data_IF_750242865800
#
_entry.id   IF_750242865800
#
_cell.length_a   1.000
_cell.length_b   1.000
_cell.length_c   1.000
_cell.angle_alpha   90.00
_cell.angle_beta   90.00
_cell.angle_gamma   90.00
#
_symmetry.space_group_name_H-M   'P 1'
#
loop_
_entity.id
_entity.type
_entity.pdbx_description
1 polymer ?
#
# COMPACT_ATOMS: atom_id res chain seq x y z
N UNK A 1 14.68 -11.59 45.23
CA UNK A 1 14.97 -10.08 44.55
C UNK A 1 14.81 -10.42 43.05
N UNK A 2 13.49 -10.31 42.46
CA UNK A 2 13.50 -10.82 40.63
C UNK A 2 14.00 -9.62 40.51
N UNK A 3 14.91 -9.75 39.70
CA UNK A 3 15.48 -8.71 38.47
C UNK A 3 14.49 -8.18 37.50
N UNK A 4 13.82 -7.00 37.83
CA UNK A 4 13.24 -6.25 36.83
C UNK A 4 13.72 -5.77 35.02
N UNK A 5 13.85 -6.28 34.68
CA UNK A 5 13.72 -6.18 33.20
C UNK A 5 13.67 -5.28 32.39
N UNK A 6 14.97 -4.60 32.08
CA UNK A 6 15.52 -3.15 32.06
C UNK A 6 14.85 -2.50 30.71
N UNK A 7 14.43 -3.66 29.31
CA UNK A 7 13.62 -3.58 28.67
C UNK A 7 12.28 -3.13 28.75
N UNK A 8 11.34 -3.22 29.67
CA UNK A 8 10.25 -2.91 29.70
C UNK A 8 10.30 -1.24 30.15
N UNK A 9 11.17 -0.61 30.20
CA UNK A 9 11.70 1.17 30.46
C UNK A 9 11.26 1.37 29.12
N UNK A 10 11.62 1.11 28.20
CA UNK A 10 11.25 1.58 26.68
C UNK A 10 9.77 1.30 26.03
N UNK A 11 9.00 0.71 26.87
CA UNK A 11 8.00 0.65 26.23
C UNK A 11 7.18 1.61 27.27
N UNK A 12 7.09 1.31 28.25
CA UNK A 12 6.47 2.64 29.17
C UNK A 12 6.76 3.97 28.97
N UNK A 13 8.13 4.30 28.38
CA UNK A 13 7.91 5.64 28.07
C UNK A 13 7.73 5.79 26.99
N UNK A 14 7.38 5.34 25.92
CA UNK A 14 6.19 5.21 25.08
C UNK A 14 4.86 5.77 25.24
N UNK A 15 4.41 4.53 26.09
CA UNK A 15 3.23 4.92 26.75
C UNK A 15 2.64 6.34 27.49
N UNK A 16 3.59 7.19 27.90
CA UNK A 16 3.35 7.99 28.84
C UNK A 16 3.61 9.34 28.33
N UNK A 17 3.69 9.68 26.56
CA UNK A 17 3.53 10.91 25.97
C UNK A 17 2.34 11.62 26.04
N UNK A 18 1.96 12.84 26.12
CA UNK A 18 0.85 13.61 26.00
C UNK A 18 0.18 13.82 24.42
N UNK A 19 -0.87 13.45 24.33
CA UNK A 19 -1.41 13.80 22.76
C UNK A 19 -0.71 14.86 22.37
N UNK A 20 -0.61 16.09 22.98
CA UNK A 20 -0.29 17.53 22.12
C UNK A 20 1.31 17.02 21.67
N UNK A 21 1.94 16.54 22.52
CA UNK A 21 3.83 16.27 22.48
C UNK A 21 3.48 15.20 21.01
N UNK A 22 2.74 14.83 20.75
CA UNK A 22 2.85 13.53 19.93
C UNK A 22 2.31 14.22 18.45
N UNK A 23 1.09 15.10 18.61
CA UNK A 23 0.66 15.96 17.50
C UNK A 23 1.67 16.80 17.34
N UNK A 24 2.78 17.68 18.35
CA UNK A 24 3.74 18.55 17.80
C UNK A 24 5.12 17.93 17.13
N UNK A 25 5.38 16.93 17.64
CA UNK A 25 6.35 15.74 16.64
C UNK A 25 6.06 15.77 15.36
N UNK A 26 4.87 15.33 15.05
CA UNK A 26 4.19 14.86 13.42
C UNK A 26 4.16 15.97 13.26
N UNK A 27 3.50 17.55 13.68
CA UNK A 27 3.25 18.67 12.69
C UNK A 27 5.09 18.93 12.54
N UNK A 28 6.29 18.71 13.12
CA UNK A 28 7.38 18.95 13.20
C UNK A 28 7.94 18.49 12.13
N UNK A 29 8.00 17.24 12.09
CA UNK A 29 8.37 15.96 11.08
C UNK A 29 7.55 16.04 10.06
N UNK A 30 6.74 16.27 9.62
CA UNK A 30 5.60 16.61 8.63
C UNK A 30 6.32 17.63 7.64
N UNK A 31 6.93 18.62 8.17
CA UNK A 31 7.56 20.14 7.30
C UNK A 31 8.76 19.32 7.48
N UNK A 32 9.59 19.08 8.30
CA UNK A 32 11.14 18.30 7.52
C UNK A 32 11.10 17.63 7.04
N UNK A 33 9.98 16.79 6.63
CA UNK A 33 9.78 15.60 5.87
C UNK A 33 9.47 16.65 4.33
N UNK A 34 8.74 17.38 4.16
CA UNK A 34 8.68 17.97 2.92
C UNK A 34 9.60 18.78 2.28
N UNK A 35 10.48 19.67 3.68
CA UNK A 35 11.84 20.49 3.06
C UNK A 35 12.71 19.37 2.65
N UNK A 36 12.96 18.25 3.07
CA UNK A 36 13.80 16.93 2.39
C UNK A 36 13.25 16.54 1.36
N UNK A 37 12.45 16.55 0.89
CA UNK A 37 11.54 16.43 -0.02
C UNK A 37 12.07 17.02 -2.01
N UNK A 38 11.59 18.07 -1.01
CA UNK A 38 12.00 19.62 -2.49
C UNK A 38 13.15 19.57 -2.88
N UNK A 39 14.02 19.45 -1.46
CA UNK A 39 15.59 19.31 -1.49
C UNK A 39 16.15 17.82 -2.03
N UNK A 40 15.17 16.87 -3.23
CA UNK A 40 15.59 15.68 -3.54
C UNK A 40 16.20 15.10 -2.63
N UNK A 41 16.41 14.94 -1.30
CA UNK A 41 16.52 14.51 -0.14
C UNK A 41 15.52 13.19 -0.13
N UNK A 42 15.70 12.29 -0.69
CA UNK A 42 14.29 11.37 -1.09
C UNK A 42 14.74 10.47 0.31
N UNK A 43 15.50 10.02 0.59
CA UNK A 43 16.11 8.87 1.95
C UNK A 43 15.59 9.69 3.32
N UNK A 44 16.02 10.82 3.12
CA UNK A 44 15.53 11.77 4.89
C UNK A 44 14.23 11.52 4.88
N UNK A 45 13.45 11.99 3.45
CA UNK A 45 12.35 12.68 3.54
C UNK A 45 11.24 11.17 3.33
N UNK A 46 11.67 10.33 3.29
CA UNK A 46 11.05 8.90 3.23
C UNK A 46 11.31 8.58 4.82
N UNK A 47 12.56 8.67 5.46
CA UNK A 47 12.30 8.48 6.87
C UNK A 47 11.58 9.48 8.11
N UNK A 48 11.60 10.46 7.37
CA UNK A 48 10.93 11.27 8.51
C UNK A 48 9.15 10.86 8.63
N UNK A 49 8.49 10.62 6.69
CA UNK A 49 7.10 10.54 6.79
C UNK A 49 7.20 9.13 7.33
N UNK A 50 7.68 8.38 7.38
CA UNK A 50 7.76 6.74 8.17
C UNK A 50 7.43 6.64 9.67
N UNK A 51 8.33 7.57 10.27
CA UNK A 51 8.16 8.32 11.51
C UNK A 51 6.81 8.56 12.21
N UNK A 52 6.73 9.48 10.99
CA UNK A 52 5.28 10.46 11.31
C UNK A 52 4.19 9.55 11.36
N UNK A 53 4.09 8.44 10.24
CA UNK A 53 3.10 7.53 9.83
C UNK A 53 2.74 6.35 11.07
N UNK A 54 4.23 6.32 11.57
CA UNK A 54 4.23 5.07 13.12
C UNK A 54 3.57 6.00 14.38
N UNK A 55 4.07 7.12 14.25
CA UNK A 55 3.26 7.84 15.58
C UNK A 55 1.79 8.18 15.48
N UNK A 56 1.19 8.73 14.29
CA UNK A 56 -0.10 8.46 14.08
C UNK A 56 -0.81 6.94 13.97
N UNK A 57 -0.39 6.18 13.40
CA UNK A 57 -0.71 4.80 13.85
C UNK A 57 -0.85 4.07 15.27
N UNK A 58 0.15 4.16 16.01
CA UNK A 58 0.66 3.79 17.64
C UNK A 58 -0.13 4.55 18.51
N UNK A 59 -0.02 6.14 18.47
CA UNK A 59 -0.38 7.13 19.32
C UNK A 59 -1.82 7.75 19.36
N UNK A 60 -2.04 7.98 18.28
CA UNK A 60 -3.37 8.60 17.45
C UNK A 60 -4.59 7.72 17.13
N UNK A 61 -4.21 6.10 16.68
CA UNK A 61 -5.18 5.29 16.09
C UNK A 61 -5.24 5.93 14.64
N UNK A 62 -5.02 7.01 14.18
CA UNK A 62 -5.28 7.22 12.92
C UNK A 62 -4.66 6.58 11.53
N UNK A 63 -5.19 5.11 11.62
CA UNK A 63 -5.07 4.68 10.43
C UNK A 63 -5.31 4.88 9.02
N UNK A 64 -6.10 5.77 8.91
CA UNK A 64 -6.21 6.29 7.82
C UNK A 64 -5.48 7.08 6.94
N UNK A 65 -4.82 8.25 8.20
CA UNK A 65 -3.49 9.15 8.09
C UNK A 65 -2.44 8.40 7.83
N UNK A 66 -2.16 7.93 8.70
CA UNK A 66 -0.55 6.50 8.68
C UNK A 66 -0.71 6.05 7.29
N UNK A 67 -1.83 5.33 6.65
CA UNK A 67 -1.74 4.79 5.51
C UNK A 67 -1.74 5.68 4.52
N UNK A 68 -2.13 6.88 4.73
CA UNK A 68 -1.48 7.56 3.98
C UNK A 68 -0.47 8.23 3.64
N UNK A 69 0.34 8.32 4.82
CA UNK A 69 1.76 8.91 4.91
C UNK A 69 2.63 7.97 4.54
N UNK A 70 2.73 6.55 4.95
CA UNK A 70 3.26 5.46 4.52
C UNK A 70 3.23 5.22 3.39
N UNK A 71 2.33 5.57 2.51
CA UNK A 71 2.31 5.70 0.99
C UNK A 71 3.46 6.52 0.64
N UNK A 72 3.34 7.52 1.09
CA UNK A 72 4.27 8.54 0.49
C UNK A 72 5.71 8.87 1.18
N UNK A 73 5.92 8.02 2.22
CA UNK A 73 6.90 6.92 2.80
C UNK A 73 7.94 6.07 1.74
N UNK A 74 7.11 5.22 1.35
CA UNK A 74 7.25 4.31 0.32
C UNK A 74 7.67 5.32 -0.99
N UNK A 75 7.34 5.72 -1.47
CA UNK A 75 7.17 6.71 -2.69
C UNK A 75 8.86 7.39 -2.82
N UNK A 76 9.14 8.02 -1.74
CA UNK A 76 10.15 8.38 -1.32
C UNK A 76 11.28 7.51 -1.77
N UNK A 77 11.64 6.59 -1.03
CA UNK A 77 11.92 5.46 -0.68
C UNK A 77 11.98 4.66 -1.95
N UNK A 78 11.47 4.81 -3.01
CA UNK A 78 11.42 3.97 -4.41
C UNK A 78 11.75 5.09 -5.22
N UNK A 79 11.94 5.89 -5.02
CA UNK A 79 12.93 6.74 -6.06
C UNK A 79 14.45 6.94 -5.87
N UNK A 80 14.63 6.22 -4.81
CA UNK A 80 16.00 6.04 -4.21
C UNK A 80 16.61 4.59 -4.16
N UNK A 81 15.73 3.60 -4.63
CA UNK A 81 15.74 2.22 -4.70
C UNK A 81 15.97 1.30 -3.41
N UNK A 82 15.44 2.03 -2.06
CA UNK A 82 15.58 1.85 -1.01
C UNK A 82 15.06 0.63 -0.79
N UNK A 83 15.42 -0.51 0.22
CA UNK A 83 14.86 -1.66 0.73
C UNK A 83 13.69 -0.89 1.58
N UNK A 84 13.86 0.01 2.49
CA UNK A 84 13.01 1.04 3.32
C UNK A 84 11.55 0.94 2.92
N UNK A 85 11.40 1.04 1.89
CA UNK A 85 9.78 0.63 1.12
C UNK A 85 9.28 -0.67 1.48
N UNK A 86 9.84 -1.64 1.17
CA UNK A 86 9.26 -3.01 2.08
C UNK A 86 8.67 -2.82 3.12
N UNK A 87 9.24 -1.83 4.59
CA UNK A 87 8.98 -1.82 5.85
C UNK A 87 7.27 -1.37 5.95
N UNK A 88 7.46 -0.30 4.69
CA UNK A 88 6.39 0.79 4.40
C UNK A 88 5.16 0.02 3.95
N UNK A 89 5.55 -0.82 2.79
CA UNK A 89 4.14 -1.91 2.47
C UNK A 89 3.86 -2.64 3.29
N UNK A 90 4.68 -3.18 4.37
CA UNK A 90 4.55 -4.42 5.18
C UNK A 90 3.53 -3.48 6.21
N UNK A 91 3.89 -2.48 6.70
CA UNK A 91 2.92 -1.78 7.77
C UNK A 91 1.69 -1.04 7.20
N UNK A 92 1.32 -1.15 5.67
CA UNK A 92 -0.23 -0.77 5.44
C UNK A 92 -0.45 -2.30 5.18
N UNK A 93 -0.27 -3.10 4.94
CA UNK A 93 -0.85 -4.41 4.96
C UNK A 93 -1.37 -4.74 6.49
N UNK A 94 -0.57 -4.34 7.21
CA UNK A 94 -0.79 -4.93 8.68
C UNK A 94 -1.91 -3.88 9.32
N UNK A 95 -1.92 -3.04 8.65
CA UNK A 95 -2.75 -1.86 9.23
C UNK A 95 -4.49 -2.52 8.37
N UNK A 96 -4.21 -2.59 7.26
CA UNK A 96 -5.56 -2.74 6.32
C UNK A 96 -6.20 -4.11 7.14
N UNK A 97 -5.32 -5.57 7.41
CA UNK A 97 -6.04 -6.48 8.36
C UNK A 97 -6.10 -6.23 9.42
N UNK A 98 -6.18 -5.52 10.48
CA UNK A 98 -5.95 -4.81 11.31
C UNK A 98 -7.69 -3.70 11.14
N UNK A 99 -7.68 -3.50 10.24
CA UNK A 99 -8.97 -2.57 9.90
C UNK A 99 -10.21 -3.33 9.88
N UNK A 100 -9.96 -4.52 9.07
CA UNK A 100 -10.71 -5.76 8.25
C UNK A 100 -11.05 -5.36 7.09
N UNK A 101 -10.18 -4.54 6.05
CA UNK A 101 -9.81 -4.21 5.32
C UNK A 101 -9.44 -5.45 3.74
N UNK A 102 -9.71 -6.42 4.03
CA UNK A 102 -8.84 -7.88 3.91
C UNK A 102 -8.51 -7.55 2.36
N UNK A 103 -9.60 -7.52 1.01
CA UNK A 103 -9.99 -7.54 0.02
C UNK A 103 -8.53 -6.02 -0.50
N UNK A 104 -8.30 -4.78 -0.02
CA UNK A 104 -7.51 -3.91 -0.13
C UNK A 104 -6.05 -4.74 0.24
N UNK A 105 -5.77 -5.40 1.73
CA UNK A 105 -4.98 -5.59 2.28
C UNK A 105 -3.79 -6.74 1.18
N UNK A 106 -4.81 -8.28 0.40
CA UNK A 106 -4.56 -8.76 -0.39
C UNK A 106 -4.45 -7.75 -2.18
N UNK A 107 -4.83 -6.99 -2.16
CA UNK A 107 -4.84 -6.23 -3.29
C UNK A 107 -3.27 -5.75 -3.10
N UNK A 108 -2.78 -4.88 -1.98
CA UNK A 108 -1.66 -4.22 -1.76
C UNK A 108 -0.60 -5.53 -1.65
N UNK A 109 -0.78 -6.34 -1.19
CA UNK A 109 0.08 -7.58 -1.44
C UNK A 109 0.50 -7.96 -2.83
N UNK A 110 -0.50 -8.07 -3.34
CA UNK A 110 -0.02 -7.98 -5.56
C UNK A 110 0.87 -7.02 -5.84
N UNK A 111 -0.02 -5.74 -5.88
CA UNK A 111 0.69 -4.34 -6.35
C UNK A 111 2.06 -3.95 -5.58
N UNK A 112 2.53 -4.41 -4.57
CA UNK A 112 4.04 -4.47 -3.63
C UNK A 112 4.86 -5.69 -4.26
N UNK A 113 4.20 -6.91 -4.56
CA UNK A 113 4.93 -7.67 -4.80
C UNK A 113 4.97 -7.33 -6.44
N UNK A 114 4.69 -6.85 -7.04
CA UNK A 114 4.80 -6.58 -8.07
C UNK A 114 6.35 -5.58 -8.36
N UNK A 115 5.65 -4.54 -7.26
CA UNK A 115 7.02 -3.19 -7.39
C UNK A 115 7.80 -3.63 -6.47
N UNK A 116 8.49 -4.51 -5.81
CA UNK A 116 9.70 -5.43 -4.96
C UNK A 116 10.06 -6.11 -6.61
N UNK A 117 9.76 -6.76 -7.08
CA UNK A 117 9.90 -7.72 -8.47
C UNK A 117 10.84 -6.44 -9.90
N UNK A 118 9.76 -5.62 -9.92
CA UNK A 118 10.25 -4.44 -10.94
C UNK A 118 11.06 -3.25 -10.74
N UNK A 119 10.69 -2.53 -9.95
CA UNK A 119 11.33 -1.17 -9.52
C UNK A 119 12.21 -1.64 -8.53
N UNK A 120 12.68 -2.51 -7.60
CA UNK A 120 13.53 -3.27 -6.60
C UNK A 120 14.61 -4.25 -6.89
N UNK A 121 14.17 -4.94 -8.07
CA UNK A 121 14.89 -5.68 -8.73
C UNK A 121 15.07 -6.58 -7.29
N UNK A 122 13.95 -6.97 -6.75
CA UNK A 122 13.36 -7.86 -4.96
C UNK A 122 12.57 -9.12 -5.69
N UNK A 123 12.91 -9.64 -5.98
CA UNK A 123 12.22 -11.48 -6.88
C UNK A 123 11.70 -11.90 -5.67
N UNK A 124 12.66 -12.39 -5.03
CA UNK A 124 12.54 -13.10 -3.49
C UNK A 124 11.58 -12.51 -2.55
N UNK A 125 11.75 -11.07 -2.40
CA UNK A 125 10.11 -10.47 -1.48
C UNK A 125 9.29 -10.08 -2.74
N UNK A 126 9.18 -10.19 -3.84
CA UNK A 126 8.20 -9.79 -4.46
C UNK A 126 6.90 -11.43 -4.46
N UNK A 127 7.94 -12.55 -4.28
CA UNK A 127 7.21 -14.00 -3.96
C UNK A 127 6.57 -14.24 -2.49
N UNK A 128 7.30 -13.88 -1.85
CA UNK A 128 6.73 -13.69 -0.32
C UNK A 128 5.42 -12.72 -0.18
N UNK A 129 5.41 -11.51 -0.87
CA UNK A 129 3.96 -11.02 -1.03
C UNK A 129 3.03 -11.55 -1.68
N UNK A 130 3.16 -12.07 -3.27
CA UNK A 130 2.50 -13.10 -3.78
C UNK A 130 1.89 -14.28 -3.03
N UNK A 131 2.95 -14.68 -2.28
CA UNK A 131 2.34 -15.99 -0.83
C UNK A 131 1.21 -15.20 -0.12
N UNK A 132 1.72 -14.37 0.55
CA UNK A 132 1.06 -13.59 1.98
C UNK A 132 -0.15 -13.13 1.09
N UNK A 133 -0.49 -12.64 -0.11
CA UNK A 133 -1.93 -12.65 -1.22
C UNK A 133 -2.59 -13.60 -0.70
N UNK A 134 -1.93 -15.02 -1.32
CA UNK A 134 -3.07 -16.25 -1.35
C UNK A 134 -3.28 -16.62 0.04
N UNK A 135 -2.26 -16.52 1.17
CA UNK A 135 -2.26 -17.12 2.52
C UNK A 135 -3.71 -16.05 3.19
N UNK A 136 -3.73 -14.95 2.87
CA UNK A 136 -5.04 -14.31 3.40
C UNK A 136 -6.13 -14.69 2.71
N UNK A 137 -6.02 -14.57 1.22
CA UNK A 137 -7.32 -15.31 0.77
C UNK A 137 -7.67 -16.82 1.30
N UNK A 138 -6.94 -17.66 1.26
CA UNK A 138 -7.44 -19.32 1.87
C UNK A 138 -7.60 -18.78 3.61
N UNK A 139 -7.15 -17.78 4.82
CA UNK A 139 -7.67 -17.43 5.89
C UNK A 139 -9.04 -17.31 5.55
N UNK A 140 -9.23 -16.35 4.76
CA UNK A 140 -10.64 -15.31 4.64
C UNK A 140 -11.56 -15.87 3.57
N UNK A 141 -11.77 -17.30 3.21
CA UNK A 141 -12.33 -17.65 1.86
C UNK A 141 -12.59 -16.86 0.86
N UNK A 142 -11.37 -16.07 0.28
CA UNK A 142 -11.70 -15.78 -0.89
C UNK A 142 -11.15 -16.21 -2.07
N UNK A 143 -12.19 -16.71 -2.81
CA UNK A 143 -11.62 -17.25 -3.84
C UNK A 143 -11.19 -15.80 -4.93
N UNK A 144 -10.34 -16.00 -6.27
CA UNK A 144 -9.92 -15.28 -7.32
C UNK A 144 -9.85 -15.74 -8.73
N UNK A 145 -10.51 -15.70 -9.13
CA UNK A 145 -10.44 -16.05 -10.58
C UNK A 145 -9.95 -14.64 -11.71
N UNK A 146 -8.64 -14.88 -12.50
CA UNK A 146 -8.37 -14.00 -13.22
C UNK A 146 -9.18 -13.52 -14.34
N UNK A 147 -9.12 -11.79 -14.25
CA UNK A 147 -10.49 -11.71 -15.46
C UNK A 147 -9.37 -11.37 -17.01
N UNK A 148 -8.49 -11.17 -16.24
CA UNK A 148 -7.74 -11.11 -17.68
C UNK A 148 -6.03 -11.42 -17.31
N UNK A 149 -5.40 -12.04 -17.89
CA UNK A 149 -3.64 -12.81 -17.96
C UNK A 149 -2.94 -12.30 -18.72
N UNK A 150 -2.94 -11.49 -19.99
CA UNK A 150 -2.21 -11.11 -21.04
C UNK A 150 -3.05 -10.03 -21.26
N UNK A 151 -2.20 -8.31 -21.42
CA UNK A 151 -2.88 -7.11 -22.19
C UNK A 151 -1.80 -7.56 -23.64
N UNK A 152 -3.23 -7.48 -24.73
CA UNK A 152 -2.36 -6.82 -26.12
C UNK A 152 -3.29 -5.48 -26.57
N UNK A 153 -2.58 -4.33 -26.74
CA UNK A 153 -3.20 -3.34 -26.98
C UNK A 153 -3.90 -2.93 -28.48
N UNK A 154 -3.67 -4.53 -29.25
CA UNK A 154 -4.72 -4.42 -30.39
C UNK A 154 -5.86 -4.95 -30.58
N UNK A 155 -6.28 -5.63 -28.78
CA UNK A 155 -7.75 -5.68 -28.77
C UNK A 155 -8.69 -4.94 -28.51
N UNK A 156 -8.26 -3.26 -28.49
CA UNK A 156 -8.58 -1.66 -27.75
C UNK A 156 -8.32 -0.71 -29.11
N UNK A 157 -8.01 -1.37 -30.47
CA UNK A 157 -7.80 0.08 -31.50
C UNK A 157 -9.27 0.27 -31.52
N UNK A 158 -9.89 1.53 -31.45
CA UNK A 158 -10.61 2.23 -31.48
C UNK A 158 -11.62 2.16 -30.68
N UNK A 159 -11.32 1.29 -29.77
CA UNK A 159 -12.27 0.81 -28.79
C UNK A 159 -12.21 0.56 -26.95
N UNK A 160 -12.54 2.37 -26.65
CA UNK A 160 -11.96 2.74 -25.33
C UNK A 160 -13.10 2.10 -23.99
N UNK A 161 -14.33 1.62 -24.84
CA UNK A 161 -15.22 1.61 -23.53
C UNK A 161 -15.03 -0.04 -23.52
N UNK A 162 -14.63 -0.86 -24.55
CA UNK A 162 -13.69 -1.97 -23.73
C UNK A 162 -12.55 -2.15 -23.17
N UNK A 163 -11.52 -1.12 -23.05
CA UNK A 163 -10.38 -0.96 -22.32
C UNK A 163 -11.24 -0.58 -20.87
N UNK A 164 -11.95 0.14 -21.02
CA UNK A 164 -12.35 0.71 -19.58
C UNK A 164 -13.14 -0.37 -18.76
N UNK A 165 -13.99 -1.35 -19.38
CA UNK A 165 -15.05 -2.46 -19.11
C UNK A 165 -13.85 -3.44 -18.72
N UNK A 166 -13.03 -3.87 -19.74
CA UNK A 166 -12.24 -5.10 -19.34
C UNK A 166 -11.26 -4.79 -18.10
N UNK A 167 -10.89 -2.94 -17.85
CA UNK A 167 -10.19 -2.86 -16.76
C UNK A 167 -11.51 -3.01 -15.27
N UNK A 168 -12.53 -2.50 -15.27
CA UNK A 168 -13.91 -2.80 -14.25
C UNK A 168 -13.64 -4.27 -13.49
N UNK A 169 -13.56 -5.32 -14.13
CA UNK A 169 -13.89 -6.63 -14.59
C UNK A 169 -12.86 -7.59 -13.20
N UNK A 170 -11.62 -6.25 -13.09
CA UNK A 170 -10.69 -6.46 -12.09
C UNK A 170 -11.56 -6.04 -10.74
N UNK A 171 -12.38 -5.18 -10.71
CA UNK A 171 -13.14 -4.67 -9.36
C UNK A 171 -13.52 -5.69 -8.36
N UNK A 172 -13.32 -5.63 -7.22
CA UNK A 172 -13.97 -6.24 -6.36
C UNK A 172 -15.05 -6.07 -5.49
N UNK A 173 -16.35 -6.03 -5.79
CA UNK A 173 -17.80 -5.69 -5.57
C UNK A 173 -17.77 -6.59 -4.68
N UNK A 174 -18.75 -5.56 -3.67
CA UNK A 174 -19.63 -5.61 -2.20
C UNK A 174 -20.88 -5.33 -2.46
N UNK A 175 -21.96 -6.28 -2.34
CA UNK A 175 -23.30 -5.56 -2.47
C UNK A 175 -23.78 -5.13 -1.47
N UNK A 176 -24.17 -3.68 -0.97
CA UNK A 176 -24.53 -3.41 -0.86
C UNK A 176 -26.04 -3.37 -0.38
N UNK A 177 -26.44 -2.67 0.97
CA UNK A 177 -28.17 -2.67 1.15
C UNK A 177 -28.86 -1.28 -0.23
N UNK A 178 -28.32 -0.30 -0.41
CA UNK A 178 -28.55 0.96 -1.70
C UNK A 178 -27.31 1.04 -2.85
N UNK A 179 -26.29 0.77 -2.60
CA UNK A 179 -25.52 0.68 -3.67
C UNK A 179 -24.27 -0.02 -3.12
N UNK A 180 -23.45 -1.12 -4.54
CA UNK A 180 -22.78 -1.85 -4.50
C UNK A 180 -21.71 -0.57 -4.28
N UNK A 181 -20.62 -1.30 -3.64
CA UNK A 181 -19.55 -0.74 -3.02
C UNK A 181 -17.80 -1.61 -3.85
N UNK A 182 -17.21 -1.14 -4.33
CA UNK A 182 -15.53 -1.07 -4.86
C UNK A 182 -14.78 -1.37 -3.43
N UNK A 183 -14.59 -2.90 -3.28
CA UNK A 183 -13.91 -2.86 -1.96
C UNK A 183 -12.20 -3.09 -1.82
N UNK A 184 -12.28 -3.25 -3.32
CA UNK A 184 -10.30 -3.75 -3.77
C UNK A 184 -10.34 -3.94 -5.36
N UNK A 185 -9.33 -4.49 -5.38
CA UNK A 185 -9.37 -4.72 -7.04
C UNK A 185 -8.57 -6.39 -7.06
N UNK A 186 -9.36 -7.05 -7.77
CA UNK A 186 -9.03 -8.40 -7.55
C UNK A 186 -7.81 -9.23 -8.42
N UNK A 187 -6.53 -9.18 -7.76
CA UNK A 187 -5.28 -9.18 -8.91
C UNK A 187 -4.55 -10.63 -7.92
N UNK A 188 -3.50 -11.08 -9.09
CA UNK A 188 -2.68 -12.34 -8.28
C UNK A 188 -1.68 -12.22 -9.06
N UNK A 189 -0.48 -12.76 -8.81
CA UNK A 189 0.77 -12.92 -9.81
C UNK A 189 0.20 -13.19 -10.91
N UNK A 190 -0.29 -13.53 -11.36
CA UNK A 190 -0.66 -13.82 -13.15
C UNK A 190 -1.10 -13.16 -13.62
N UNK A 191 -1.91 -11.83 -12.95
CA UNK A 191 -2.93 -11.16 -13.49
C UNK A 191 -2.18 -9.47 -13.38
N UNK A 192 -1.61 -9.29 -12.74
CA UNK A 192 -0.90 -8.07 -11.98
C UNK A 192 -0.35 -7.24 -13.26
N UNK A 193 0.76 -7.96 -13.54
CA UNK A 193 1.08 -7.49 -15.15
C UNK A 193 0.10 -7.02 -16.28
N UNK A 194 -0.84 -7.55 -16.75
CA UNK A 194 -2.03 -7.32 -17.69
C UNK A 194 -2.86 -6.22 -17.27
N UNK A 195 -3.38 -6.12 -15.97
CA UNK A 195 -3.23 -5.36 -15.21
C UNK A 195 -3.20 -3.57 -15.09
N UNK A 196 -1.89 -4.11 -14.95
CA UNK A 196 -1.34 -2.52 -14.65
C UNK A 196 -0.38 -1.88 -16.07
N UNK A 197 -0.53 -2.70 -17.17
CA UNK A 197 -0.46 -2.49 -18.42
C UNK A 197 -1.71 -2.18 -19.04
N UNK A 198 -2.79 -2.56 -18.98
CA UNK A 198 -4.33 -1.98 -19.05
C UNK A 198 -4.78 -0.91 -18.33
N UNK A 199 -4.54 -0.48 -17.24
CA UNK A 199 -4.26 0.58 -15.97
C UNK A 199 -3.60 1.98 -17.18
N UNK A 200 -2.00 1.77 -17.42
CA UNK A 200 -1.84 2.37 -17.96
C UNK A 200 -2.24 2.96 -19.38
N UNK A 201 -2.13 2.10 -19.91
CA UNK A 201 -2.94 2.18 -21.69
C UNK A 201 -4.31 3.04 -21.49
N UNK A 202 -5.54 2.87 -20.22
CA UNK A 202 -6.58 3.87 -20.46
C UNK A 202 -6.14 4.99 -19.27
N UNK A 203 -4.95 5.36 -18.73
CA UNK A 203 -4.41 6.66 -18.52
C UNK A 203 -4.13 7.64 -19.37
N UNK A 204 -3.84 7.11 -21.03
CA UNK A 204 -3.29 7.95 -21.85
C UNK A 204 -4.02 7.71 -22.75
N UNK A 205 -5.15 7.51 -22.67
CA UNK A 205 -6.96 7.87 -23.41
C UNK A 205 -7.26 9.27 -23.38
N UNK A 206 -7.63 10.25 -24.41
CA UNK A 206 -8.18 11.13 -24.31
C UNK A 206 -9.33 11.12 -23.62
N UNK A 207 -10.01 11.82 -22.52
CA UNK A 207 -11.29 11.64 -22.76
C UNK A 207 -12.56 11.79 -23.77
N UNK A 208 -13.17 10.90 -24.21
CA UNK A 208 -14.10 11.18 -25.21
C UNK A 208 -15.34 12.47 -25.04
N UNK A 209 -14.86 13.58 -25.82
CA UNK A 209 -15.43 14.83 -25.72
C UNK A 209 -16.96 14.75 -26.15
#
# INVERSE_FOLDING_TARGET
>A
MEEVDFDNKKYLWRLLRSLDEVHEEINIRMKVGGEFEVSGMYQAAGKSYYEVARLGEIHLEDYEGALSVYRTSAECYLKTQSIDAIHCYERMIDILLKTGKVDRAIEYCVKFGYSCAHELDDTEKGDQFYSRAEEIRRLHNKSHTCSKTKFDPSEYDNDQAKALKDLKDFDVVKPGIFTSQITGVGLCRNCIEAYEQLRQFVSKLKPIQ
#
